data_IF_401694867194
#
_entry.id   IF_401694867194
#
_cell.length_a   1.000
_cell.length_b   1.000
_cell.length_c   1.000
_cell.angle_alpha   90.00
_cell.angle_beta   90.00
_cell.angle_gamma   90.00
#
_symmetry.space_group_name_H-M   'P 1'
#
loop_
_entity.id
_entity.type
_entity.pdbx_description
1 polymer ?
#
# COMPACT_ATOMS: atom_id res chain seq x y z
N UNK A 1 -25.78 41.36 -30.21
CA UNK A 1 -25.60 40.21 -30.69
C UNK A 1 -23.91 40.41 -30.39
N UNK A 2 -22.96 39.85 -29.52
CA UNK A 2 -22.85 38.42 -29.53
C UNK A 2 -22.00 38.31 -28.24
N UNK A 3 -22.62 37.07 -27.40
CA UNK A 3 -21.73 36.98 -26.52
C UNK A 3 -20.53 36.22 -26.35
N UNK A 4 -19.39 36.81 -25.65
CA UNK A 4 -18.57 35.80 -25.02
C UNK A 4 -18.82 34.65 -24.28
N UNK A 5 -18.50 33.55 -24.48
CA UNK A 5 -18.54 32.64 -23.82
C UNK A 5 -16.69 31.94 -23.36
N UNK A 6 -16.37 32.50 -21.94
CA UNK A 6 -15.65 31.83 -21.53
C UNK A 6 -15.57 30.81 -21.40
N UNK A 7 -14.86 29.88 -22.06
CA UNK A 7 -14.88 28.22 -22.26
C UNK A 7 -13.97 27.57 -20.85
N UNK A 8 -14.17 27.42 -19.95
CA UNK A 8 -13.13 26.71 -18.99
C UNK A 8 -13.15 25.25 -19.22
N UNK A 9 -11.29 24.93 -19.38
CA UNK A 9 -10.67 23.87 -19.80
C UNK A 9 -10.63 23.08 -18.72
N UNK A 10 -11.37 21.77 -18.54
CA UNK A 10 -11.25 20.85 -17.58
C UNK A 10 -10.10 20.25 -17.75
N UNK A 11 -9.83 18.84 -16.87
CA UNK A 11 -8.47 18.35 -16.96
C UNK A 11 -7.18 18.81 -17.22
N UNK A 12 -6.09 19.35 -15.72
CA UNK A 12 -5.23 19.08 -16.19
C UNK A 12 -4.73 17.41 -15.96
N UNK A 13 -4.17 17.73 -16.95
CA UNK A 13 -3.88 15.91 -17.44
C UNK A 13 -2.35 15.56 -16.74
N UNK A 14 -2.49 15.59 -15.66
CA UNK A 14 -0.77 14.97 -15.13
C UNK A 14 -1.12 13.36 -14.98
N UNK A 15 -0.49 12.63 -15.66
CA UNK A 15 -0.42 11.00 -15.83
C UNK A 15 -0.24 10.49 -14.27
N UNK A 16 -1.58 9.54 -14.44
CA UNK A 16 -1.27 8.48 -13.05
C UNK A 16 0.55 8.37 -12.66
N UNK A 17 1.01 8.38 -11.57
CA UNK A 17 2.44 8.13 -11.37
C UNK A 17 2.31 6.78 -11.63
N UNK A 18 3.74 6.57 -11.91
CA UNK A 18 4.01 5.06 -12.37
C UNK A 18 3.71 3.92 -10.76
N UNK A 19 3.24 3.01 -11.59
CA UNK A 19 2.89 2.31 -10.37
C UNK A 19 4.49 1.73 -9.40
N UNK A 20 4.78 2.00 -8.10
CA UNK A 20 5.83 2.10 -7.08
C UNK A 20 6.83 0.33 -7.99
N UNK A 21 7.56 -0.02 -8.18
CA UNK A 21 8.14 -1.09 -8.15
C UNK A 21 7.66 -2.32 -7.17
N UNK A 22 7.52 -3.76 -7.00
CA UNK A 22 7.24 -4.40 -6.12
C UNK A 22 8.50 -4.55 -5.18
N UNK A 23 8.70 -4.52 -4.21
CA UNK A 23 9.51 -4.84 -3.48
C UNK A 23 9.39 -5.80 -2.25
N UNK A 24 10.71 -7.10 -2.43
CA UNK A 24 10.80 -8.16 -1.61
C UNK A 24 11.52 -7.71 -0.30
N UNK A 25 10.65 -8.05 0.57
CA UNK A 25 10.86 -7.82 1.97
C UNK A 25 11.83 -9.01 2.83
N UNK A 26 12.62 -9.77 1.95
CA UNK A 26 13.34 -10.68 2.84
C UNK A 26 14.21 -11.00 3.71
N UNK A 27 14.46 -9.89 4.35
CA UNK A 27 16.04 -9.30 5.21
C UNK A 27 15.49 -8.17 6.00
N UNK A 28 13.75 -8.17 6.04
CA UNK A 28 13.08 -6.95 6.83
C UNK A 28 13.15 -6.98 8.58
N UNK A 29 13.38 -8.35 8.65
CA UNK A 29 13.97 -8.77 10.31
C UNK A 29 15.40 -8.28 10.69
N UNK A 30 16.29 -8.14 9.82
CA UNK A 30 17.22 -7.49 9.43
C UNK A 30 17.28 -6.11 10.05
N UNK A 31 16.39 -5.63 9.98
CA UNK A 31 15.92 -4.13 10.04
C UNK A 31 15.39 -4.07 11.18
N UNK A 32 14.26 -5.11 11.76
CA UNK A 32 13.00 -5.06 12.73
C UNK A 32 13.78 -5.77 14.03
N UNK A 33 14.58 -5.43 14.84
CA UNK A 33 14.88 -5.85 15.23
C UNK A 33 14.52 -6.63 16.71
N UNK A 34 13.29 -5.36 17.15
CA UNK A 34 12.72 -5.83 18.14
C UNK A 34 10.83 -5.57 18.29
N UNK A 35 10.46 -6.67 18.41
CA UNK A 35 8.74 -6.71 18.75
C UNK A 35 8.04 -5.38 19.70
N UNK A 36 7.01 -4.98 18.82
CA UNK A 36 6.23 -4.34 19.60
C UNK A 36 5.21 -4.62 20.49
N UNK A 37 5.55 -4.11 21.24
CA UNK A 37 5.00 -4.14 22.79
C UNK A 37 4.22 -2.84 22.97
N UNK A 38 3.00 -3.19 24.18
CA UNK A 38 2.25 -1.62 24.50
C UNK A 38 3.03 -0.56 25.03
N UNK A 39 4.40 -0.64 25.53
CA UNK A 39 5.39 0.37 25.71
C UNK A 39 6.33 0.72 24.94
N UNK A 40 6.47 -0.20 23.98
CA UNK A 40 8.14 0.57 23.27
C UNK A 40 8.10 0.59 22.00
N UNK A 41 5.97 1.47 21.29
CA UNK A 41 5.99 1.89 20.21
C UNK A 41 7.18 2.67 19.28
N UNK A 42 7.50 3.94 20.22
CA UNK A 42 8.10 4.78 19.54
C UNK A 42 9.81 4.37 19.05
N UNK A 43 10.21 3.18 20.57
CA UNK A 43 11.49 2.28 19.59
C UNK A 43 11.17 1.52 18.46
N UNK A 44 9.94 0.09 18.54
CA UNK A 44 9.86 0.17 17.25
C UNK A 44 9.93 0.87 16.08
N UNK A 45 8.83 1.61 16.05
CA UNK A 45 8.64 2.96 15.01
C UNK A 45 9.88 3.36 14.26
N UNK A 46 11.09 3.93 15.32
CA UNK A 46 12.27 4.03 14.73
C UNK A 46 13.20 2.95 14.08
N UNK A 47 13.05 2.09 13.93
CA UNK A 47 13.62 1.12 13.08
C UNK A 47 12.45 0.79 12.08
N UNK A 48 11.15 0.67 12.07
CA UNK A 48 10.52 0.33 11.03
C UNK A 48 10.37 1.76 9.87
N UNK A 49 10.47 3.02 10.30
CA UNK A 49 10.09 4.19 9.56
C UNK A 49 11.35 4.11 8.56
N UNK A 50 12.88 3.88 8.77
CA UNK A 50 13.89 4.48 7.88
C UNK A 50 14.06 3.06 7.12
N UNK A 51 13.38 1.90 7.25
CA UNK A 51 13.33 0.67 6.66
C UNK A 51 12.62 0.71 5.11
N UNK A 52 11.04 1.56 6.12
CA UNK A 52 9.64 1.46 5.19
C UNK A 52 10.81 2.52 3.90
N UNK A 53 11.12 3.53 4.45
CA UNK A 53 11.03 4.82 3.91
C UNK A 53 12.08 4.44 2.71
N UNK A 54 13.56 3.63 3.06
CA UNK A 54 14.56 3.17 2.28
C UNK A 54 13.78 2.42 0.88
N UNK A 55 12.45 1.46 0.88
CA UNK A 55 12.39 1.03 -0.03
C UNK A 55 11.07 1.15 -0.81
N UNK A 56 10.49 2.66 -0.50
CA UNK A 56 9.60 3.45 -0.99
C UNK A 56 8.20 2.73 -0.29
N UNK A 57 8.49 2.08 0.60
CA UNK A 57 7.32 1.85 0.98
C UNK A 57 6.83 2.09 1.95
N UNK A 58 6.74 3.12 2.44
CA UNK A 58 6.44 4.15 3.48
C UNK A 58 4.73 4.63 3.13
N UNK A 59 4.98 5.35 1.66
CA UNK A 59 3.62 5.60 1.09
C UNK A 59 2.38 4.52 1.07
N UNK A 60 2.68 3.35 1.34
CA UNK A 60 1.57 2.40 1.90
C UNK A 60 0.81 2.70 2.85
N UNK A 61 1.54 3.10 4.21
CA UNK A 61 1.08 3.10 5.38
C UNK A 61 1.08 4.25 5.78
N UNK A 62 1.37 5.57 5.51
CA UNK A 62 0.92 6.82 5.35
C UNK A 62 -0.23 7.70 4.99
N UNK A 63 -0.60 6.32 3.67
CA UNK A 63 -1.30 6.67 2.23
C UNK A 63 -0.98 7.76 1.19
N UNK A 64 0.23 8.01 1.49
CA UNK A 64 0.81 9.13 -0.17
C UNK A 64 0.82 8.20 -1.19
N UNK A 65 0.57 7.15 -1.18
CA UNK A 65 0.81 6.29 -2.64
C UNK A 65 -1.13 5.91 -2.51
N UNK A 66 -1.90 6.47 -2.93
CA UNK A 66 -3.31 5.97 -3.15
C UNK A 66 -3.17 4.62 -3.95
N UNK A 67 -4.23 3.87 -3.69
CA UNK A 67 -5.32 2.81 -4.16
C UNK A 67 -4.83 2.91 -6.00
N UNK A 68 -4.84 2.10 -6.65
CA UNK A 68 -5.10 2.40 -8.01
C UNK A 68 -6.45 2.30 -8.57
N UNK A 69 -6.57 2.85 -9.51
CA UNK A 69 -7.80 2.49 -10.15
C UNK A 69 -8.08 0.64 -10.32
N UNK A 70 -9.15 0.03 -10.08
CA UNK A 70 -9.15 -1.62 -10.16
C UNK A 70 -9.23 -1.72 -11.97
N UNK A 71 -9.89 -0.60 -12.81
CA UNK A 71 -9.77 -1.40 -13.85
C UNK A 71 -9.60 0.02 -15.04
N UNK A 72 -8.80 0.01 -16.12
CA UNK A 72 -8.28 1.07 -17.14
C UNK A 72 -8.67 1.15 -18.46
N UNK A 73 -8.91 2.11 -19.55
CA UNK A 73 -9.79 1.89 -20.48
C UNK A 73 -8.19 1.16 -21.41
N UNK A 74 -9.16 0.33 -22.41
CA UNK A 74 -8.17 -0.28 -23.33
C UNK A 74 -8.23 0.66 -24.74
N UNK A 75 -7.49 0.19 -25.66
CA UNK A 75 -7.49 1.62 -26.79
C UNK A 75 -8.58 1.09 -27.44
N UNK A 76 -9.43 0.35 -27.17
CA UNK A 76 -10.75 0.04 -27.88
C UNK A 76 -11.98 0.50 -27.14
N UNK A 77 -11.41 1.19 -25.70
CA UNK A 77 -12.71 1.43 -25.11
C UNK A 77 -13.39 0.77 -24.07
N UNK A 78 -12.84 -0.88 -24.06
CA UNK A 78 -13.18 -1.53 -22.83
C UNK A 78 -12.50 -1.30 -21.93
N UNK A 79 -13.25 -1.64 -20.40
CA UNK A 79 -12.64 -1.82 -19.30
C UNK A 79 -11.36 -2.73 -19.15
N UNK A 80 -10.29 -2.78 -19.09
CA UNK A 80 -9.39 -3.68 -18.56
C UNK A 80 -9.01 -3.93 -16.90
N UNK A 81 -8.62 -5.46 -16.61
CA UNK A 81 -8.39 -5.41 -15.14
C UNK A 81 -6.93 -4.40 -15.17
N UNK A 82 -6.94 -3.63 -14.10
CA UNK A 82 -5.30 -2.87 -14.11
C UNK A 82 -4.19 -3.77 -13.15
N UNK A 83 -3.29 -3.69 -13.84
CA UNK A 83 -1.89 -4.43 -13.43
C UNK A 83 -1.29 -3.81 -12.00
N UNK A 84 -1.12 -2.59 -11.82
CA UNK A 84 -1.01 -1.71 -10.85
C UNK A 84 -1.86 -1.88 -9.95
N UNK A 85 -3.18 -2.14 -10.10
CA UNK A 85 -3.75 -2.35 -8.95
C UNK A 85 -3.42 -3.59 -7.91
N UNK A 86 -3.32 -4.54 -8.85
CA UNK A 86 -2.92 -6.04 -8.44
C UNK A 86 -1.47 -5.66 -8.03
N UNK A 87 -0.55 -5.32 -8.22
CA UNK A 87 0.79 -5.09 -7.45
C UNK A 87 0.93 -4.28 -6.41
N UNK A 88 0.05 -3.06 -6.25
CA UNK A 88 -0.51 -2.46 -4.64
C UNK A 88 -0.82 -3.50 -4.02
N UNK A 89 -1.75 -4.43 -4.21
CA UNK A 89 -2.87 -5.06 -3.51
C UNK A 89 -1.63 -6.15 -3.04
N UNK A 90 -0.36 -6.81 -3.57
CA UNK A 90 0.49 -7.94 -3.30
C UNK A 90 1.39 -7.11 -2.33
N UNK A 91 1.78 -5.66 -2.85
CA UNK A 91 2.64 -4.93 -1.98
C UNK A 91 2.16 -4.79 -0.28
N UNK A 92 0.99 -4.26 -0.73
CA UNK A 92 0.53 -3.63 1.06
C UNK A 92 0.14 -5.27 1.86
N UNK A 93 -0.54 -6.69 1.38
CA UNK A 93 0.07 -7.55 1.61
C UNK A 93 1.33 -7.84 2.43
N UNK A 94 2.52 -7.94 1.72
CA UNK A 94 3.32 -8.24 2.09
C UNK A 94 3.94 -7.03 3.29
N UNK A 95 3.46 -5.99 3.04
CA UNK A 95 3.94 -4.90 4.24
C UNK A 95 2.94 -5.01 5.13
N UNK A 96 1.72 -5.61 5.60
CA UNK A 96 1.05 -5.89 6.50
C UNK A 96 1.72 -7.27 7.07
N UNK A 97 2.13 -8.50 6.20
CA UNK A 97 2.59 -9.40 7.18
C UNK A 97 3.78 -9.06 7.74
N UNK A 98 4.84 -8.06 6.89
CA UNK A 98 6.29 -7.58 8.05
C UNK A 98 5.54 -6.90 9.34
N UNK A 99 4.33 -5.82 9.35
CA UNK A 99 3.87 -5.33 10.81
C UNK A 99 3.60 -6.22 11.35
N UNK A 100 2.62 -7.54 10.88
CA UNK A 100 2.39 -8.23 11.98
C UNK A 100 3.57 -9.30 12.71
N UNK A 101 4.35 -9.91 11.74
CA UNK A 101 5.53 -10.65 12.09
C UNK A 101 6.49 -9.81 13.06
N UNK A 102 6.45 -8.18 13.39
CA UNK A 102 7.37 -7.51 13.86
C UNK A 102 6.45 -7.11 15.43
N UNK A 103 5.12 -8.34 15.35
CA UNK A 103 4.14 -7.58 16.50
C UNK A 103 4.70 -8.63 17.84
N UNK A 104 4.87 -8.26 18.84
CA UNK A 104 4.53 -9.45 20.16
C UNK A 104 3.07 -10.30 20.13
N UNK A 105 3.06 -11.49 20.17
CA UNK A 105 2.04 -12.45 20.56
C UNK A 105 0.79 -11.20 21.66
N UNK A 106 0.78 -10.76 22.14
CA UNK A 106 0.25 -9.61 22.78
C UNK A 106 -0.46 -8.56 22.42
N UNK A 107 0.29 -7.61 21.70
CA UNK A 107 -0.23 -6.44 20.76
C UNK A 107 -0.85 -7.53 19.59
N UNK A 108 -0.60 -8.40 19.28
CA UNK A 108 -1.75 -9.15 18.15
C UNK A 108 -2.52 -9.42 18.22
N UNK A 109 -3.13 -10.10 19.44
CA UNK A 109 -4.17 -10.57 20.19
C UNK A 109 -5.36 -9.31 20.60
N UNK A 110 -4.04 -8.06 20.88
CA UNK A 110 -5.55 -6.95 21.03
C UNK A 110 -5.61 -6.21 19.68
N UNK A 111 -4.98 -6.51 18.79
CA UNK A 111 -5.06 -6.14 17.25
C UNK A 111 -5.93 -6.77 16.92
N UNK A 112 -6.08 -8.09 16.49
CA UNK A 112 -7.33 -9.24 15.88
C UNK A 112 -8.48 -8.57 16.55
N UNK A 113 -8.71 -8.48 18.13
CA UNK A 113 -9.69 -8.12 18.57
C UNK A 113 -10.55 -6.68 18.14
N UNK A 114 -9.81 -6.18 17.89
CA UNK A 114 -9.87 -4.50 16.89
C UNK A 114 -10.57 -4.51 15.77
N UNK A 115 -10.07 -5.07 15.15
CA UNK A 115 -9.98 -5.39 13.53
C UNK A 115 -10.29 -7.13 12.72
N UNK A 116 -10.88 -6.73 11.46
CA UNK A 116 -11.40 -7.91 10.84
C UNK A 116 -10.12 -8.27 10.13
N UNK A 117 -8.95 -7.71 11.02
CA UNK A 117 -8.14 -7.41 9.76
C UNK A 117 -7.20 -9.16 8.82
N UNK A 118 -7.37 -10.43 9.67
CA UNK A 118 -6.92 -11.78 8.99
C UNK A 118 -7.77 -11.93 7.89
N UNK A 119 -9.04 -11.38 7.72
CA UNK A 119 -10.16 -11.96 6.66
C UNK A 119 -9.43 -11.98 5.26
N UNK A 120 -8.55 -11.23 5.03
CA UNK A 120 -8.34 -10.25 3.62
C UNK A 120 -7.10 -11.35 3.08
N UNK A 121 -6.40 -11.84 4.15
CA UNK A 121 -4.72 -12.01 3.80
C UNK A 121 -5.15 -12.93 2.76
N UNK A 122 -5.97 -13.71 2.18
CA UNK A 122 -6.31 -14.62 1.72
C UNK A 122 -6.89 -14.20 0.16
N UNK A 123 -7.15 -13.15 0.03
CA UNK A 123 -7.89 -13.30 -1.41
C UNK A 123 -6.76 -12.12 -2.97
N UNK A 124 -5.92 -12.35 -2.82
CA UNK A 124 -4.83 -12.34 -4.06
C UNK A 124 -4.49 -13.12 -5.17
N UNK A 125 -5.69 -13.56 -5.84
CA UNK A 125 -5.03 -15.03 -6.06
C UNK A 125 -4.28 -14.72 -7.46
N UNK A 126 -3.38 -13.09 -7.52
CA UNK A 126 -2.56 -12.70 -8.70
C UNK A 126 -1.32 -12.68 -8.24
N UNK A 127 -0.76 -12.89 -6.95
CA UNK A 127 0.82 -13.18 -6.32
C UNK A 127 1.48 -14.74 -6.77
N UNK A 128 0.44 -14.97 -7.05
CA UNK A 128 1.20 -16.93 -7.39
C UNK A 128 1.13 -16.61 -8.98
N UNK A 129 2.29 -15.87 -9.56
CA UNK A 129 3.23 -16.05 -10.61
C UNK A 129 4.27 -16.73 -10.74
#
# INVERSE_FOLDING_TARGET
MSTQSTTASPFGSNPPPPPPPFTQLTHAHHYISIKLTNDNHLHWYTQLEPFLSDHDLLGYVNGSIPYPPTHVPSSTGELLPNPAYTLWCCQDKLIMSLLISSMSEETMLLAVGKTSFLRNLGRCSYCSG
#
